data_IF_857269964665
#
_entry.id   IF_857269964665
#
_cell.length_a   1.000
_cell.length_b   1.000
_cell.length_c   1.000
_cell.angle_alpha   90.00
_cell.angle_beta   90.00
_cell.angle_gamma   90.00
#
_symmetry.space_group_name_H-M   'P 1'
#
loop_
_entity.id
_entity.type
_entity.pdbx_description
1 polymer ?
#
# COMPACT_ATOMS: atom_id res chain seq x y z
N UNK A 1 9.90 -0.26 -14.13
CA UNK A 1 11.10 -1.32 -12.56
C UNK A 1 10.49 -1.16 -11.26
N UNK A 2 9.82 -2.36 -10.89
CA UNK A 2 9.53 -2.51 -9.34
C UNK A 2 10.70 -2.90 -8.69
N UNK A 3 11.48 -1.87 -7.36
CA UNK A 3 12.17 -2.35 -6.64
C UNK A 3 12.00 -3.11 -5.22
N UNK A 4 10.39 -3.58 -5.14
CA UNK A 4 10.24 -4.58 -4.00
C UNK A 4 9.45 -5.26 -4.64
N UNK A 5 9.26 -6.68 -4.14
CA UNK A 5 7.92 -7.63 -4.59
C UNK A 5 6.89 -7.44 -3.96
N UNK A 6 6.85 -6.98 -2.33
CA UNK A 6 5.74 -6.35 -1.91
C UNK A 6 5.53 -4.94 -0.90
N UNK A 7 4.84 -4.45 -1.25
CA UNK A 7 4.70 -2.81 -0.33
C UNK A 7 3.68 -2.93 1.14
N UNK A 8 3.96 -2.53 1.87
CA UNK A 8 3.20 -2.64 3.05
C UNK A 8 2.40 -1.23 3.36
N UNK A 9 1.55 -0.87 3.87
CA UNK A 9 0.61 0.07 3.64
C UNK A 9 0.82 1.07 5.34
N UNK A 10 1.48 1.78 5.58
CA UNK A 10 0.86 1.98 7.39
C UNK A 10 0.45 3.40 7.44
N UNK A 11 -0.68 3.10 8.07
CA UNK A 11 -1.63 4.41 8.54
C UNK A 11 -1.70 4.15 9.84
N UNK A 12 -1.66 5.36 11.02
CA UNK A 12 -1.42 5.38 11.87
C UNK A 12 -0.56 4.95 13.13
N UNK A 13 0.63 4.32 12.82
CA UNK A 13 1.14 3.27 13.41
C UNK A 13 1.06 1.69 13.01
N UNK A 14 -0.04 1.32 12.58
CA UNK A 14 -0.32 0.40 12.09
C UNK A 14 -0.25 -0.08 10.31
N UNK A 15 0.21 -1.37 10.34
CA UNK A 15 0.21 -1.89 8.83
C UNK A 15 -1.88 -2.01 8.68
N UNK A 16 -2.09 -1.56 7.56
CA UNK A 16 -3.02 -1.09 7.09
C UNK A 16 -3.75 -2.51 5.87
N UNK A 17 -2.30 -2.48 5.30
CA UNK A 17 -2.34 -3.54 4.03
C UNK A 17 -1.13 -3.50 3.61
N UNK A 18 -0.88 -5.27 2.93
CA UNK A 18 0.48 -5.37 2.22
C UNK A 18 -0.35 -6.02 1.07
N UNK A 19 0.07 -5.17 -0.31
CA UNK A 19 0.08 -5.66 -1.92
C UNK A 19 1.20 -5.87 -2.25
N UNK A 20 1.34 -7.13 -3.55
CA UNK A 20 2.10 -7.42 -4.21
C UNK A 20 2.54 -5.74 -5.04
N UNK A 21 3.87 -6.04 -5.69
CA UNK A 21 4.38 -4.56 -6.16
C UNK A 21 3.61 -4.38 -7.58
N UNK A 22 3.72 -6.16 -8.14
CA UNK A 22 3.07 -5.80 -9.53
C UNK A 22 1.62 -5.16 -9.17
N UNK A 23 0.70 -5.38 -8.53
CA UNK A 23 -0.52 -5.19 -8.27
C UNK A 23 -0.68 -3.67 -7.77
N UNK A 24 0.37 -3.16 -7.25
CA UNK A 24 0.37 -2.29 -6.65
C UNK A 24 -0.40 -0.66 -7.72
N UNK A 25 -1.33 0.05 -7.50
CA UNK A 25 -1.79 1.27 -7.71
C UNK A 25 -1.64 2.50 -6.74
N UNK A 26 -1.38 3.62 -7.59
CA UNK A 26 -0.99 4.84 -6.66
C UNK A 26 -2.77 5.45 -5.79
N UNK A 27 -3.67 5.09 -6.58
CA UNK A 27 -5.25 5.71 -6.17
C UNK A 27 -5.48 4.74 -5.28
N UNK A 28 -5.37 3.21 -5.44
CA UNK A 28 -5.40 2.12 -4.09
C UNK A 28 -4.28 2.40 -3.13
N UNK A 29 -2.80 2.64 -3.09
CA UNK A 29 -2.34 2.65 -2.60
C UNK A 29 -2.67 4.12 -1.07
N UNK A 30 -2.72 5.69 -2.14
CA UNK A 30 -3.09 6.16 -1.84
C UNK A 30 -5.05 6.62 -0.66
N UNK A 31 -5.68 5.65 -1.15
CA UNK A 31 -6.73 5.58 -0.37
C UNK A 31 -6.01 4.71 1.10
N UNK A 32 -5.44 3.80 0.70
CA UNK A 32 -4.74 2.83 1.98
C UNK A 32 -4.30 3.91 2.99
N UNK A 33 -3.55 4.84 2.44
CA UNK A 33 -2.76 5.77 3.45
C UNK A 33 -3.05 6.61 3.54
N UNK A 34 -4.67 7.10 3.53
CA UNK A 34 -5.87 8.32 4.01
C UNK A 34 -6.94 7.79 4.91
N UNK A 35 -6.51 5.66 5.04
CA UNK A 35 -7.55 5.40 6.16
C UNK A 35 -8.57 4.95 5.34
N UNK A 36 -8.86 5.12 3.83
CA UNK A 36 -9.73 4.54 3.37
C UNK A 36 -9.74 2.83 3.23
N UNK A 37 -11.18 1.96 3.92
CA UNK A 37 -11.01 0.67 3.95
C UNK A 37 -11.26 0.09 2.64
#
# INVERSE_FOLDING_TARGET
MNVSDRIAVIYEGKIVGIVDAKDADENTLGFMMAGGK
#
